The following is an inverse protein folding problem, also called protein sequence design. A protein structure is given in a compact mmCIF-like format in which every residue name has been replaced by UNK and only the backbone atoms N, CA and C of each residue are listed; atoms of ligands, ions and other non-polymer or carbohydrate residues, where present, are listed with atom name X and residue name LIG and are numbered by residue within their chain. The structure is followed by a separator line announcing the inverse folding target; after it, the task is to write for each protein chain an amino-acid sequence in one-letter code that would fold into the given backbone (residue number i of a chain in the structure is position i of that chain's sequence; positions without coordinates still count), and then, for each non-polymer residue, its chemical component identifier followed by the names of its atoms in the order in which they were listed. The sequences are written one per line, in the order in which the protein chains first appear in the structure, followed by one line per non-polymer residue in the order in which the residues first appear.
data_IF_235974645265
#
_entry.id   IF_235974645265
#
_cell.length_a   1.000
_cell.length_b   1.000
_cell.length_c   1.000
_cell.angle_alpha   90.00
_cell.angle_beta   90.00
_cell.angle_gamma   90.00
#
_symmetry.space_group_name_H-M   'P 1'
#
loop_
_entity.id
_entity.type
_entity.pdbx_description
1 polymer ?
#
# COMPACT_ATOMS: atom_id res chain seq x y z
N UNK A 1 -11.33 12.03 -18.94
CA UNK A 1 -11.02 14.00 -19.15
C UNK A 1 -8.84 13.55 -19.54
N UNK A 2 -9.09 14.48 -20.91
CA UNK A 2 -7.69 14.22 -21.07
C UNK A 2 -7.07 15.56 -20.47
N UNK A 3 -5.98 15.16 -19.97
CA UNK A 3 -5.62 16.57 -19.44
C UNK A 3 -3.84 16.89 -19.68
N UNK A 4 -3.64 17.90 -19.87
CA UNK A 4 -2.07 17.81 -20.44
C UNK A 4 -1.32 18.59 -19.38
N UNK A 5 -0.04 17.79 -19.55
CA UNK A 5 0.95 18.41 -18.53
C UNK A 5 2.32 18.80 -19.23
N UNK A 6 2.57 20.45 -19.18
CA UNK A 6 3.75 20.93 -19.53
C UNK A 6 5.09 21.19 -18.68
N UNK A 7 6.22 20.64 -19.01
CA UNK A 7 7.44 20.67 -18.16
C UNK A 7 8.35 21.55 -19.34
N UNK A 8 9.40 22.18 -17.85
CA UNK A 8 10.52 23.26 -18.84
C UNK A 8 11.38 22.36 -18.28
N UNK A 9 12.00 22.40 -19.22
CA UNK A 9 12.99 21.15 -19.13
C UNK A 9 14.40 21.85 -20.28
N UNK A 10 15.66 21.45 -19.86
CA UNK A 10 16.69 22.48 -20.81
C UNK A 10 16.30 21.66 -21.90
N UNK A 11 17.21 22.15 -23.10
CA UNK A 11 17.28 21.73 -24.29
C UNK A 11 18.20 20.59 -24.69
N UNK A 12 19.24 20.52 -23.62
CA UNK A 12 20.12 19.20 -24.12
C UNK A 12 20.10 18.01 -23.16
N UNK A 13 18.78 18.52 -22.25
CA UNK A 13 18.10 17.01 -21.41
C UNK A 13 17.30 16.86 -22.15
N UNK A 14 16.34 17.60 -22.99
CA UNK A 14 15.08 17.04 -23.71
C UNK A 14 15.84 16.02 -25.04
N UNK A 15 16.70 16.56 -25.40
CA UNK A 15 17.68 15.73 -26.81
C UNK A 15 17.93 14.51 -26.09
N UNK A 16 19.10 14.70 -25.39
CA UNK A 16 19.70 13.43 -25.25
C UNK A 16 18.51 11.99 -24.30
N UNK A 17 17.49 12.84 -23.69
CA UNK A 17 16.12 11.83 -23.19
C UNK A 17 15.70 11.24 -24.78
N UNK A 18 15.44 12.30 -25.27
CA UNK A 18 14.61 11.57 -26.57
C UNK A 18 15.61 10.57 -27.64
N UNK A 19 17.46 10.57 -27.55
CA UNK A 19 18.18 10.12 -27.87
C UNK A 19 17.76 8.87 -26.92
N UNK A 20 18.03 8.42 -26.12
CA UNK A 20 17.94 7.57 -24.66
C UNK A 20 16.74 6.59 -24.92
N UNK A 21 15.67 7.22 -25.59
CA UNK A 21 13.92 6.82 -25.68
C UNK A 21 13.97 6.00 -27.03
N UNK A 22 14.54 6.86 -27.91
CA UNK A 22 14.53 5.95 -29.00
C UNK A 22 15.55 5.02 -29.79
N UNK A 23 16.65 4.79 -29.16
CA UNK A 23 17.19 3.87 -28.90
C UNK A 23 16.49 2.52 -28.02
N UNK A 24 15.56 2.71 -27.40
CA UNK A 24 14.38 1.99 -26.91
C UNK A 24 13.12 1.69 -27.79
N UNK A 25 13.28 2.10 -28.57
CA UNK A 25 11.94 2.08 -29.50
C UNK A 25 10.42 2.59 -28.80
N UNK A 26 10.77 4.10 -27.59
CA UNK A 26 9.87 4.51 -26.87
C UNK A 26 9.79 5.99 -26.84
N UNK A 27 8.37 6.15 -27.39
CA UNK A 27 8.11 8.02 -27.38
C UNK A 27 8.45 8.93 -25.94
N UNK A 28 8.94 9.48 -25.96
CA UNK A 28 9.51 10.36 -24.87
C UNK A 28 7.99 10.39 -24.17
N UNK A 29 7.10 11.29 -24.52
CA UNK A 29 5.94 11.49 -24.13
C UNK A 29 4.87 9.77 -23.31
N UNK A 30 5.02 8.53 -23.99
CA UNK A 30 5.00 7.68 -23.66
C UNK A 30 5.67 7.09 -22.29
N UNK A 31 6.45 7.28 -22.14
CA UNK A 31 7.91 6.96 -21.01
C UNK A 31 7.68 8.11 -19.94
N UNK A 32 7.10 9.45 -20.33
CA UNK A 32 6.31 10.33 -19.20
C UNK A 32 5.14 9.95 -18.65
N UNK A 33 4.21 9.56 -19.19
CA UNK A 33 3.09 8.94 -19.20
C UNK A 33 3.08 7.62 -18.34
N UNK A 34 3.80 6.47 -18.17
CA UNK A 34 4.11 5.70 -17.81
C UNK A 34 4.75 6.18 -16.67
N UNK A 35 5.69 7.24 -16.70
CA UNK A 35 6.60 7.68 -15.23
C UNK A 35 5.45 8.69 -14.47
N UNK A 36 4.38 9.16 -14.75
CA UNK A 36 3.43 9.52 -14.10
C UNK A 36 2.41 8.71 -13.46
N UNK A 37 2.07 7.89 -14.51
CA UNK A 37 0.98 6.84 -13.54
C UNK A 37 1.99 5.88 -12.53
N UNK A 38 2.98 5.24 -12.83
CA UNK A 38 4.29 4.92 -11.40
C UNK A 38 4.05 6.01 -10.15
N UNK A 39 4.10 7.62 -10.35
CA UNK A 39 4.28 8.39 -9.60
C UNK A 39 2.96 8.19 -9.13
N UNK A 40 1.59 8.08 -9.73
CA UNK A 40 0.55 8.52 -9.24
C UNK A 40 -0.08 7.44 -8.42
N UNK A 41 0.30 6.20 -9.13
CA UNK A 41 0.24 4.71 -8.40
C UNK A 41 1.29 4.45 -7.43
N UNK A 42 2.32 5.52 -7.23
CA UNK A 42 3.14 5.52 -5.41
C UNK A 42 1.82 6.40 -4.45
N UNK A 43 1.84 7.36 -5.02
CA UNK A 43 0.77 8.68 -4.20
C UNK A 43 -0.12 8.29 -4.08
N UNK A 44 -0.89 6.86 -4.56
CA UNK A 44 -1.87 6.39 -4.60
C UNK A 44 -2.15 6.00 -3.38
N UNK A 45 -2.36 6.50 -2.35
CA UNK A 45 -2.80 6.32 -0.92
C UNK A 45 -2.90 4.64 -0.26
N UNK A 46 -2.03 4.54 0.91
CA UNK A 46 -2.36 3.42 1.34
C UNK A 46 -3.77 3.16 1.84
N UNK A 47 -4.39 2.40 1.27
CA UNK A 47 -5.97 2.35 1.00
C UNK A 47 -6.49 2.34 2.64
N UNK A 48 -7.90 2.82 2.99
CA UNK A 48 -8.03 3.11 4.72
C UNK A 48 -7.35 2.12 5.36
N UNK A 49 -7.75 1.22 4.53
CA UNK A 49 -7.33 -0.37 5.16
C UNK A 49 -5.47 -1.11 5.62
N UNK A 50 -4.92 -0.49 4.55
CA UNK A 50 -3.68 -0.37 4.65
C UNK A 50 -2.75 0.14 5.56
N UNK A 51 -3.77 1.71 5.84
CA UNK A 51 -3.35 3.33 6.74
C UNK A 51 -3.81 2.41 8.03
N UNK A 52 -5.21 1.81 7.87
CA UNK A 52 -5.56 1.17 9.63
C UNK A 52 -4.54 0.24 9.97
N UNK A 53 -4.02 -0.74 8.80
CA UNK A 53 -2.91 -1.96 9.11
C UNK A 53 -1.84 -1.30 9.97
N UNK A 54 -1.34 -0.59 9.03
CA UNK A 54 -0.30 0.09 9.53
C UNK A 54 -0.35 0.80 11.13
N UNK A 55 -1.52 1.12 11.48
CA UNK A 55 -1.44 1.90 12.77
C UNK A 55 -1.30 0.41 13.30
N UNK A 56 -2.42 -0.43 13.84
CA UNK A 56 -2.24 -1.35 14.01
C UNK A 56 -0.82 -2.22 14.45
N UNK A 57 -0.21 -2.57 13.17
CA UNK A 57 1.04 -3.02 13.31
C UNK A 57 1.95 -2.07 14.23
N UNK A 58 2.12 -0.37 14.08
CA UNK A 58 2.61 0.11 15.04
C UNK A 58 2.50 -0.04 16.46
N UNK A 59 0.88 -0.30 16.63
CA UNK A 59 0.83 -0.03 18.02
C UNK A 59 1.06 -1.73 18.94
N UNK A 60 1.35 -2.57 18.10
CA UNK A 60 1.57 -3.86 17.93
C UNK A 60 2.74 -3.77 18.64
N UNK A 61 3.73 -3.22 17.99
CA UNK A 61 5.29 -3.09 18.27
C UNK A 61 5.73 -2.21 19.43
N UNK A 62 4.71 -0.99 19.51
CA UNK A 62 4.58 0.17 20.80
C UNK A 62 4.56 -1.43 21.76
N UNK A 63 3.72 -1.94 21.86
CA UNK A 63 3.34 -2.83 23.03
C UNK A 63 4.27 -3.99 23.38
N UNK A 64 4.94 -4.34 22.52
CA UNK A 64 6.44 -5.58 22.38
C UNK A 64 6.91 -4.41 23.36
N UNK A 65 7.39 -3.39 22.60
CA UNK A 65 8.44 -2.71 23.67
C UNK A 65 8.38 -2.29 24.87
N UNK A 66 6.84 -2.35 25.30
CA UNK A 66 6.39 -2.34 26.70
C UNK A 66 6.27 -3.73 27.77
N UNK A 67 6.55 -4.66 26.72
CA UNK A 67 6.31 -6.20 27.58
C UNK A 67 5.07 -6.12 27.91
N UNK A 68 3.96 -5.47 27.64
CA UNK A 68 2.32 -5.60 27.54
C UNK A 68 1.90 -7.15 26.59
N UNK A 69 2.93 -7.57 25.90
CA UNK A 69 2.00 -8.85 24.66
C UNK A 69 2.29 -10.08 25.53
N UNK A 70 1.47 -10.85 24.85
CA UNK A 70 0.87 -12.17 25.87
C UNK A 70 1.24 -12.96 24.49
N UNK A 71 1.90 -14.15 24.52
CA UNK A 71 2.17 -15.15 23.61
C UNK A 71 1.31 -16.16 23.68
N UNK A 72 0.61 -16.82 23.28
CA UNK A 72 -0.50 -17.85 23.47
C UNK A 72 0.36 -19.34 22.48
N UNK A 73 0.52 -20.81 23.14
CA UNK A 73 0.62 -21.50 22.15
C UNK A 73 -0.60 -21.77 20.83
N UNK A 74 -0.64 -22.80 19.78
CA UNK A 74 -1.30 -22.79 18.88
C UNK A 74 -2.66 -23.62 19.57
N UNK A 75 -2.72 -24.54 20.12
CA UNK A 75 -3.43 -25.06 21.23
C UNK A 75 -4.43 -24.22 21.56
N UNK A 76 -3.75 -23.25 22.74
CA UNK A 76 -4.24 -22.30 22.94
C UNK A 76 -4.96 -21.02 22.01
N UNK A 77 -4.23 -20.84 21.45
CA UNK A 77 -4.91 -19.90 20.56
C UNK A 77 -6.38 -20.25 19.74
N UNK A 78 -5.71 -21.56 19.14
CA UNK A 78 -7.02 -22.55 18.86
C UNK A 78 -8.75 -22.69 19.86
N UNK A 79 -8.44 -22.91 20.79
CA UNK A 79 -9.47 -22.99 21.92
C UNK A 79 -10.55 -21.78 21.93
N UNK A 80 -9.28 -20.20 22.14
CA UNK A 80 -9.69 -19.16 22.10
C UNK A 80 -10.48 -18.64 21.10
N UNK A 81 -10.11 -18.93 19.97
CA UNK A 81 -10.61 -18.90 18.46
C UNK A 81 -12.53 -19.19 18.79
N UNK A 82 -12.53 -20.49 18.86
CA UNK A 82 -13.46 -21.11 18.48
C UNK A 82 -14.62 -20.97 19.92
N UNK A 83 -14.30 -20.80 21.21
CA UNK A 83 -14.65 -20.08 22.19
C UNK A 83 -15.53 -18.96 21.87
N UNK A 84 -14.57 -17.73 20.84
CA UNK A 84 -15.12 -16.29 20.24
C UNK A 84 -16.26 -16.84 19.47
N UNK A 85 -15.94 -17.30 18.09
CA UNK A 85 -16.70 -17.78 16.96
C UNK A 85 -18.40 -18.57 17.68
N UNK A 86 -18.07 -19.62 18.61
CA UNK A 86 -19.68 -20.03 19.54
C UNK A 86 -19.95 -18.75 19.89
N UNK A 87 -19.42 -18.05 20.62
CA UNK A 87 -20.32 -17.23 21.68
C UNK A 87 -21.02 -16.03 20.39
N UNK A 88 -20.22 -15.60 19.22
CA UNK A 88 -20.67 -14.70 18.15
C UNK A 88 -22.10 -15.02 17.52
N UNK A 89 -21.57 -17.02 17.39
CA UNK A 89 -22.95 -17.32 16.87
C UNK A 89 -24.40 -17.51 17.41
N UNK A 90 -24.27 -17.82 19.14
CA UNK A 90 -24.90 -17.57 19.89
C UNK A 90 -25.62 -16.43 20.23
N UNK A 91 -24.60 -15.32 19.89
CA UNK A 91 -25.50 -13.50 20.02
C UNK A 91 -26.58 -13.87 18.39
N UNK A 92 -26.03 -14.09 17.70
CA UNK A 92 -26.64 -14.32 16.48
C UNK A 92 -28.27 -14.30 16.62
N UNK A 93 -27.75 -16.30 17.21
CA UNK A 93 -29.18 -17.02 16.99
C UNK A 93 -30.21 -16.06 18.39
N UNK A 94 -29.91 -15.15 19.37
CA UNK A 94 -30.68 -14.78 20.72
C UNK A 94 -31.00 -13.65 19.57
N UNK A 95 -30.83 -13.35 18.90
CA UNK A 95 -31.16 -11.59 17.76
C UNK A 95 -32.25 -11.88 16.73
#
# INVERSE_FOLDING_TARGET
METRVQFRIESETKKMAKQALEKKGISLSDALRAFLDKLAATEKVMTKEETWLKEQIEETFSRVEKGEIRYYSEDEADERMNSFISKIEHQHETA
#
